data_IF_174082122081
#
_entry.id   IF_174082122081
#
_cell.length_a   1.000
_cell.length_b   1.000
_cell.length_c   1.000
_cell.angle_alpha   90.00
_cell.angle_beta   90.00
_cell.angle_gamma   90.00
#
_symmetry.space_group_name_H-M   'P 1'
#
loop_
_entity.id
_entity.type
_entity.pdbx_description
1 polymer ?
#
# COMPACT_ATOMS: atom_id res chain seq x y z
N UNK A 1 -11.66 0.35 -16.93
CA UNK A 1 -10.92 1.29 -16.00
C UNK A 1 -10.09 2.29 -16.50
N UNK A 2 -9.81 2.28 -17.24
CA UNK A 2 -8.97 3.93 -18.20
C UNK A 2 -9.84 5.02 -18.13
N UNK A 3 -10.91 4.68 -18.44
CA UNK A 3 -11.89 5.83 -18.86
C UNK A 3 -12.22 6.96 -17.94
N UNK A 4 -12.54 6.72 -16.51
CA UNK A 4 -12.67 7.01 -15.07
C UNK A 4 -10.76 8.04 -14.73
N UNK A 5 -10.10 7.31 -14.94
CA UNK A 5 -8.71 7.69 -14.95
C UNK A 5 -8.12 8.76 -15.58
N UNK A 6 -8.54 8.65 -16.94
CA UNK A 6 -8.01 9.48 -17.88
C UNK A 6 -9.07 11.10 -17.34
N UNK A 7 -10.37 10.82 -17.22
CA UNK A 7 -11.49 12.01 -16.58
C UNK A 7 -10.94 12.66 -15.22
N UNK A 8 -10.45 11.46 -14.38
CA UNK A 8 -9.73 12.47 -13.23
C UNK A 8 -9.11 13.22 -13.31
N UNK A 9 -8.02 12.70 -14.46
CA UNK A 9 -7.06 13.76 -14.88
C UNK A 9 -7.03 14.92 -15.66
N UNK A 10 -8.11 15.28 -16.50
CA UNK A 10 -8.42 15.91 -17.04
C UNK A 10 -8.79 16.81 -16.74
N UNK A 11 -9.83 16.65 -15.31
CA UNK A 11 -10.73 17.35 -14.50
C UNK A 11 -9.14 18.03 -13.82
N UNK A 12 -8.05 17.37 -13.06
CA UNK A 12 -7.24 17.96 -12.04
C UNK A 12 -6.66 18.89 -12.86
N UNK A 13 -5.86 18.24 -14.39
CA UNK A 13 -5.63 19.30 -14.98
C UNK A 13 -6.05 20.18 -15.86
N UNK A 14 -7.58 20.24 -15.74
CA UNK A 14 -8.58 21.46 -15.99
C UNK A 14 -7.91 22.81 -15.26
N UNK A 15 -8.35 22.17 -13.77
CA UNK A 15 -8.52 22.88 -12.57
C UNK A 15 -7.22 23.54 -12.06
N UNK A 16 -6.08 22.74 -12.58
CA UNK A 16 -5.06 23.30 -12.46
C UNK A 16 -4.15 24.71 -13.20
N UNK A 17 -4.73 24.48 -14.60
CA UNK A 17 -4.89 25.59 -15.56
C UNK A 17 -5.43 26.69 -15.76
N UNK A 18 -6.93 26.52 -15.00
CA UNK A 18 -7.71 27.74 -14.46
C UNK A 18 -7.14 28.29 -13.16
N UNK A 19 -6.73 27.45 -12.06
CA UNK A 19 -5.77 28.16 -10.91
C UNK A 19 -4.41 28.72 -11.69
N UNK A 20 -3.87 28.55 -12.13
CA UNK A 20 -2.75 29.03 -12.70
C UNK A 20 -2.78 30.60 -13.71
N UNK A 21 -4.47 30.15 -14.53
CA UNK A 21 -4.53 31.74 -14.96
C UNK A 21 -4.66 32.94 -14.19
N UNK A 22 -5.86 32.24 -13.16
CA UNK A 22 -6.10 33.49 -12.37
C UNK A 22 -5.54 33.90 -11.21
N UNK A 23 -4.46 33.16 -10.54
CA UNK A 23 -3.79 33.40 -9.98
C UNK A 23 -1.95 33.91 -10.21
N UNK A 24 -2.02 34.68 -11.65
CA UNK A 24 -0.84 35.02 -12.17
C UNK A 24 -0.21 36.28 -11.68
N UNK A 25 -0.32 36.32 -9.59
CA UNK A 25 0.36 36.68 -9.49
C UNK A 25 2.29 36.64 -9.30
N UNK A 26 2.88 37.77 -9.27
CA UNK A 26 4.12 37.59 -9.20
C UNK A 26 4.64 37.63 -7.81
N UNK A 27 5.77 36.48 -7.14
CA UNK A 27 5.94 36.86 -6.04
C UNK A 27 7.84 36.87 -6.54
N UNK A 28 8.14 37.83 -5.93
CA UNK A 28 9.71 38.19 -5.71
C UNK A 28 10.28 37.93 -4.55
N UNK A 29 11.14 37.12 -5.11
CA UNK A 29 12.15 36.22 -4.19
C UNK A 29 13.50 36.89 -3.78
N UNK A 30 14.02 37.89 -3.45
CA UNK A 30 15.33 38.99 -3.41
C UNK A 30 16.21 37.86 -2.73
N UNK A 31 17.21 37.29 -3.53
CA UNK A 31 18.28 36.66 -2.84
C UNK A 31 19.43 37.42 -2.90
N UNK A 32 19.86 38.34 -2.50
CA UNK A 32 21.16 38.89 -2.23
C UNK A 32 21.58 39.42 -3.69
N UNK A 33 21.01 40.57 -4.13
CA UNK A 33 21.23 41.05 -5.41
C UNK A 33 20.52 40.37 -6.78
N UNK A 34 19.94 39.32 -6.63
CA UNK A 34 19.65 38.58 -7.83
C UNK A 34 17.87 38.20 -7.68
N UNK A 35 16.91 39.13 -8.32
CA UNK A 35 15.59 38.98 -7.71
C UNK A 35 15.44 37.99 -8.90
N UNK A 36 14.33 36.72 -8.69
CA UNK A 36 14.34 35.75 -9.06
C UNK A 36 12.89 35.88 -8.97
N UNK A 37 12.01 36.03 -10.07
CA UNK A 37 10.64 36.04 -9.88
C UNK A 37 10.02 34.44 -10.60
N UNK A 38 9.42 34.15 -9.63
CA UNK A 38 8.64 32.85 -9.37
C UNK A 38 6.77 32.87 -9.38
N UNK A 39 6.42 33.07 -10.28
CA UNK A 39 4.63 33.14 -10.36
C UNK A 39 4.14 32.16 -9.50
N UNK A 40 3.14 32.58 -8.59
CA UNK A 40 2.69 31.90 -7.75
C UNK A 40 1.70 30.85 -8.10
N UNK A 41 1.11 30.30 -9.05
CA UNK A 41 0.67 29.47 -9.30
C UNK A 41 1.67 28.20 -9.65
N UNK A 42 2.93 28.70 -10.00
CA UNK A 42 3.79 27.42 -9.94
C UNK A 42 4.44 27.26 -8.42
N UNK A 43 4.21 27.65 -7.62
CA UNK A 43 4.36 27.43 -6.29
C UNK A 43 3.48 26.44 -5.63
N UNK A 44 1.83 27.12 -6.44
CA UNK A 44 1.11 26.24 -5.25
C UNK A 44 1.24 25.09 -6.04
N UNK A 45 1.00 24.97 -7.18
CA UNK A 45 1.44 23.79 -8.12
C UNK A 45 2.51 22.50 -7.18
N UNK A 46 3.97 23.63 -7.09
CA UNK A 46 4.98 22.69 -6.22
C UNK A 46 4.64 22.01 -5.41
N UNK A 47 3.70 22.82 -4.42
CA UNK A 47 3.62 22.53 -2.44
C UNK A 47 2.47 21.60 -2.96
N UNK A 48 1.66 21.54 -3.58
CA UNK A 48 0.43 20.64 -4.08
C UNK A 48 1.32 19.24 -4.63
N UNK A 49 2.27 19.08 -5.68
CA UNK A 49 2.84 18.38 -5.99
C UNK A 49 3.64 16.98 -4.79
N UNK A 50 4.46 18.02 -4.15
CA UNK A 50 5.28 17.49 -2.65
C UNK A 50 4.32 17.46 -1.84
N UNK A 51 3.08 17.55 -1.65
CA UNK A 51 2.11 17.23 -0.76
C UNK A 51 1.19 15.51 -0.87
N UNK A 52 0.75 15.86 -2.66
CA UNK A 52 0.15 14.60 -3.02
C UNK A 52 1.25 13.64 -3.49
N UNK A 53 2.42 13.50 -3.65
CA UNK A 53 3.47 12.88 -3.78
C UNK A 53 3.84 11.52 -2.72
N UNK A 54 3.81 11.81 -1.74
CA UNK A 54 3.81 10.77 -1.01
C UNK A 54 2.76 9.50 -0.69
N UNK A 55 1.25 10.25 -0.95
CA UNK A 55 0.84 9.82 -0.80
C UNK A 55 -0.03 8.76 -2.13
N UNK A 56 0.88 8.92 -3.47
CA UNK A 56 1.43 8.67 -4.77
C UNK A 56 2.10 7.30 -4.03
N UNK A 57 3.10 7.94 -3.31
CA UNK A 57 4.16 6.58 -3.35
C UNK A 57 3.76 5.59 -2.39
N UNK A 58 2.65 5.64 -1.59
CA UNK A 58 2.49 4.90 -0.76
C UNK A 58 0.88 4.07 -1.12
N UNK A 59 0.09 4.53 -2.18
CA UNK A 59 -0.55 3.78 -3.32
C UNK A 59 -0.61 2.85 -4.12
N UNK A 60 1.44 3.43 -4.65
CA UNK A 60 1.86 2.75 -5.64
C UNK A 60 2.19 1.52 -5.07
N UNK A 61 2.99 1.61 -4.47
CA UNK A 61 3.48 0.17 -3.42
C UNK A 61 2.48 -0.35 -2.90
N UNK A 62 1.57 0.41 -1.85
CA UNK A 62 0.56 -1.11 -1.50
C UNK A 62 -0.13 -2.44 -3.07
N UNK A 63 -0.22 -1.56 -4.05
CA UNK A 63 -0.64 -2.11 -5.14
C UNK A 63 0.26 -3.29 -5.92
N UNK A 64 1.71 -2.64 -5.86
CA UNK A 64 2.51 -3.58 -6.26
C UNK A 64 3.26 -4.65 -4.63
N UNK A 65 3.07 -4.39 -3.79
CA UNK A 65 2.97 -5.93 -2.69
C UNK A 65 1.93 -7.32 -2.78
N UNK A 66 1.05 -6.17 -2.96
CA UNK A 66 -0.49 -7.18 -3.69
C UNK A 66 -0.05 -8.06 -4.60
N UNK A 67 0.49 -7.24 -5.45
CA UNK A 67 0.85 -8.38 -7.19
C UNK A 67 2.01 -9.43 -6.96
N UNK A 68 3.15 -8.74 -5.81
CA UNK A 68 4.04 -10.41 -5.44
C UNK A 68 3.39 -11.05 -4.80
N UNK A 69 2.63 -10.50 -3.84
CA UNK A 69 1.58 -11.88 -2.92
C UNK A 69 1.19 -12.77 -3.78
N UNK A 70 0.39 -12.18 -4.74
CA UNK A 70 -0.19 -13.06 -5.83
C UNK A 70 0.60 -14.14 -6.48
N UNK A 71 2.11 -13.35 -7.25
CA UNK A 71 2.55 -14.26 -7.84
C UNK A 71 3.02 -15.33 -6.88
N UNK A 72 3.61 -15.08 -5.84
CA UNK A 72 4.26 -15.80 -4.91
C UNK A 72 2.54 -17.19 -4.95
N UNK A 73 1.42 -17.11 -4.27
CA UNK A 73 0.30 -17.95 -3.95
C UNK A 73 0.32 -18.31 -5.34
N UNK A 74 0.52 -18.37 -6.68
CA UNK A 74 0.43 -18.78 -7.66
C UNK A 74 1.19 -19.80 -7.79
N UNK A 75 2.97 -19.60 -7.96
CA UNK A 75 3.46 -20.37 -8.03
C UNK A 75 3.39 -21.35 -7.16
N UNK A 76 3.05 -21.12 -5.39
CA UNK A 76 2.88 -22.28 -4.92
C UNK A 76 1.71 -23.07 -5.02
N UNK A 77 0.70 -22.54 -6.13
CA UNK A 77 -0.13 -23.82 -6.26
C UNK A 77 -0.01 -24.14 -7.15
N UNK A 78 0.63 -23.55 -8.43
CA UNK A 78 1.75 -24.19 -9.43
C UNK A 78 2.28 -25.57 -9.32
N UNK A 79 3.02 -25.72 -8.35
CA UNK A 79 4.27 -26.52 -7.49
C UNK A 79 3.14 -27.49 -6.49
N UNK A 80 2.16 -27.08 -5.70
CA UNK A 80 1.48 -27.78 -5.09
C UNK A 80 0.31 -29.16 -6.58
N UNK A 81 0.26 -28.47 -7.45
CA UNK A 81 -0.48 -29.29 -9.05
C UNK A 81 0.37 -30.05 -9.67
N UNK A 82 1.71 -30.10 -9.50
CA UNK A 82 2.34 -30.56 -10.38
C UNK A 82 3.92 -31.19 -9.49
N UNK A 83 3.37 -30.93 -8.24
CA UNK A 83 3.95 -31.98 -7.19
C UNK A 83 2.97 -33.24 -7.24
N UNK A 84 3.86 -35.04 -7.05
CA UNK A 84 2.57 -35.88 -6.89
C UNK A 84 2.24 -35.44 -5.28
N UNK A 85 1.25 -36.21 -4.62
CA UNK A 85 0.86 -36.38 -3.25
C UNK A 85 1.78 -37.01 -2.93
N UNK A 86 2.68 -36.44 -1.87
CA UNK A 86 3.79 -37.11 -1.00
C UNK A 86 2.95 -37.24 0.32
N UNK A 87 2.96 -38.48 0.37
CA UNK A 87 2.21 -38.84 1.76
C UNK A 87 2.82 -38.32 3.30
N UNK A 88 2.21 -37.82 4.23
CA UNK A 88 2.71 -37.30 4.85
C UNK A 88 3.66 -37.67 5.97
N UNK A 89 5.08 -38.21 5.49
CA UNK A 89 5.77 -38.64 6.46
C UNK A 89 6.17 -37.49 7.58
N UNK A 90 5.70 -38.09 9.08
CA UNK A 90 5.63 -37.11 10.41
C UNK A 90 7.17 -37.80 10.63
N UNK A 91 8.11 -36.43 10.28
CA UNK A 91 9.23 -36.20 11.29
C UNK A 91 8.92 -34.90 11.89
N UNK A 92 8.30 -34.93 12.53
CA UNK A 92 8.40 -34.66 13.93
C UNK A 92 9.16 -34.66 15.09
N UNK A 93 10.84 -33.58 15.31
CA UNK A 93 12.02 -34.29 16.40
C UNK A 93 10.42 -34.24 17.44
N UNK A 94 11.16 -34.99 18.34
CA UNK A 94 10.90 -35.26 19.87
C UNK A 94 10.05 -34.03 20.38
N UNK A 95 8.36 -34.64 20.64
CA UNK A 95 7.63 -34.09 21.62
C UNK A 95 7.08 -35.48 22.46
N UNK A 96 8.44 -35.34 23.20
CA UNK A 96 8.17 -36.36 24.72
C UNK A 96 6.58 -36.03 25.15
N UNK A 97 5.52 -37.09 25.24
CA UNK A 97 4.20 -36.89 25.94
C UNK A 97 4.07 -36.14 27.22
N UNK A 98 3.94 -35.09 27.24
CA UNK A 98 3.58 -34.59 28.55
C UNK A 98 2.10 -35.30 28.71
N UNK A 99 1.92 -35.68 29.35
CA UNK A 99 1.10 -36.54 30.58
C UNK A 99 0.03 -34.97 30.86
N UNK A 100 -0.85 -34.80 30.07
CA UNK A 100 -1.92 -33.84 30.98
C UNK A 100 -2.59 -34.33 32.41
N UNK A 101 -2.39 -34.25 33.23
CA UNK A 101 -3.35 -34.52 34.57
C UNK A 101 -4.52 -34.59 33.90
N UNK A 102 -5.56 -35.53 33.69
CA UNK A 102 -6.79 -35.87 33.66
C UNK A 102 -7.52 -34.86 34.48
N UNK A 103 -8.42 -33.96 34.37
CA UNK A 103 -9.29 -33.71 35.09
C UNK A 103 -10.35 -34.78 36.13
N UNK A 104 -10.17 -35.11 37.07
CA UNK A 104 -11.30 -35.63 37.71
C UNK A 104 -12.45 -35.23 37.52
N UNK A 105 -13.15 -36.38 37.39
CA UNK A 105 -14.74 -35.85 37.43
C UNK A 105 -15.15 -35.94 39.36
N UNK A 106 -15.61 -34.72 39.97
CA UNK A 106 -16.10 -34.64 40.88
C UNK A 106 -17.45 -35.74 40.85
N UNK A 107 -17.38 -36.95 42.30
CA UNK A 107 -18.54 -37.44 42.16
C UNK A 107 -20.10 -36.39 42.29
N UNK A 108 -21.10 -36.56 41.63
CA UNK A 108 -22.74 -36.04 42.11
C UNK A 108 -23.09 -36.39 43.06
N UNK A 109 -23.44 -35.23 44.29
CA UNK A 109 -23.90 -35.23 45.66
C UNK A 109 -24.69 -36.49 46.27
N UNK A 110 -24.93 -37.20 47.42
CA UNK A 110 -25.62 -37.65 47.66
C UNK A 110 -26.16 -36.81 49.17
N UNK A 111 -27.52 -37.03 48.85
CA UNK A 111 -28.25 -36.17 50.12
C UNK A 111 -27.97 -37.26 51.52
#
# INVERSE_FOLDING_TARGET
MQFLRTLFWVLVTAVMVVFAIQNWKQVDISLSGITVEIKLPLLLLAVFLIGFLPMLVVSRTAQWQLRRRLDTTERALQQAVMSPPTEPTANAPDATPRLLPSPTPAPPGAA
#
